data_IF_732672054773
#
_entry.id   IF_732672054773
#
_cell.length_a   1.000
_cell.length_b   1.000
_cell.length_c   1.000
_cell.angle_alpha   90.00
_cell.angle_beta   90.00
_cell.angle_gamma   90.00
#
_symmetry.space_group_name_H-M   'P 1'
#
loop_
_entity.id
_entity.type
_entity.pdbx_description
1 polymer ?
#
# COMPACT_ATOMS: atom_id res chain seq x y z
N UNK A 1 -37.71 -35.43 -10.15
CA UNK A 1 -36.71 -34.57 -11.11
C UNK A 1 -36.24 -34.97 -12.29
N UNK A 2 -36.64 -34.34 -13.28
CA UNK A 2 -36.03 -34.21 -14.62
C UNK A 2 -34.72 -33.83 -14.64
N UNK A 3 -33.96 -34.79 -15.32
CA UNK A 3 -32.56 -34.47 -15.34
C UNK A 3 -32.40 -34.30 -16.61
N UNK A 4 -31.64 -32.96 -16.39
CA UNK A 4 -31.31 -32.01 -16.94
C UNK A 4 -30.39 -32.75 -18.49
N UNK A 5 -30.89 -32.86 -19.61
CA UNK A 5 -29.49 -34.02 -20.68
C UNK A 5 -28.19 -33.26 -20.11
N UNK A 6 -27.39 -33.61 -20.60
CA UNK A 6 -26.07 -33.11 -20.18
C UNK A 6 -25.40 -32.33 -21.09
N UNK A 7 -26.30 -32.81 -22.49
CA UNK A 7 -25.58 -31.05 -23.81
C UNK A 7 -26.37 -30.18 -23.45
N UNK A 8 -27.63 -30.17 -22.67
CA UNK A 8 -28.00 -28.38 -22.10
C UNK A 8 -27.67 -28.11 -20.57
N UNK A 9 -27.02 -29.34 -20.05
CA UNK A 9 -26.82 -28.92 -18.91
C UNK A 9 -24.41 -28.17 -19.25
N UNK A 10 -23.89 -28.90 -20.51
CA UNK A 10 -22.79 -27.98 -20.79
C UNK A 10 -22.58 -26.93 -21.33
N UNK A 11 -24.27 -26.82 -22.08
CA UNK A 11 -24.81 -25.50 -22.61
C UNK A 11 -24.95 -24.12 -21.75
N UNK A 12 -25.93 -24.51 -20.51
CA UNK A 12 -25.81 -23.81 -19.70
C UNK A 12 -24.64 -23.06 -19.02
N UNK A 13 -23.60 -24.00 -18.47
CA UNK A 13 -22.48 -23.81 -17.99
C UNK A 13 -21.64 -23.17 -18.90
N UNK A 14 -21.58 -23.03 -20.14
CA UNK A 14 -20.96 -22.20 -21.14
C UNK A 14 -21.53 -20.61 -20.96
N UNK A 15 -23.10 -20.45 -21.14
CA UNK A 15 -23.50 -19.45 -21.17
C UNK A 15 -23.73 -18.69 -19.53
N UNK A 16 -23.24 -19.41 -18.44
CA UNK A 16 -22.98 -18.73 -17.55
C UNK A 16 -21.96 -18.69 -17.26
N UNK A 17 -20.78 -19.09 -18.02
CA UNK A 17 -18.98 -18.45 -18.16
C UNK A 17 -19.24 -17.66 -18.57
N UNK A 18 -19.95 -17.35 -19.82
CA UNK A 18 -19.51 -16.14 -20.92
C UNK A 18 -20.33 -14.64 -20.12
N UNK A 19 -21.29 -15.28 -19.60
CA UNK A 19 -22.12 -13.83 -18.81
C UNK A 19 -21.19 -13.27 -17.84
N UNK A 20 -20.27 -14.76 -16.75
CA UNK A 20 -19.41 -13.97 -15.76
C UNK A 20 -18.25 -13.05 -16.31
N UNK A 21 -17.94 -13.61 -17.74
CA UNK A 21 -16.79 -13.45 -18.55
C UNK A 21 -17.38 -11.93 -18.97
N UNK A 22 -18.41 -11.09 -19.38
CA UNK A 22 -18.57 -10.20 -20.25
C UNK A 22 -18.67 -9.28 -18.92
N UNK A 23 -18.89 -9.58 -17.58
CA UNK A 23 -19.33 -8.43 -16.77
C UNK A 23 -18.29 -8.51 -15.86
N UNK A 24 -17.17 -9.85 -15.87
CA UNK A 24 -15.99 -9.61 -15.08
C UNK A 24 -14.96 -8.49 -15.85
N UNK A 25 -14.80 -8.86 -17.27
CA UNK A 25 -13.79 -8.23 -18.00
C UNK A 25 -14.20 -6.51 -17.89
N UNK A 26 -15.15 -5.56 -17.73
CA UNK A 26 -15.56 -4.08 -17.52
C UNK A 26 -14.36 -3.90 -16.36
N UNK A 27 -14.85 -4.58 -15.17
CA UNK A 27 -14.13 -4.58 -13.47
C UNK A 27 -12.59 -4.35 -13.61
N UNK A 28 -12.08 -5.69 -14.64
CA UNK A 28 -10.83 -5.84 -14.70
C UNK A 28 -10.09 -4.41 -15.14
N UNK A 29 -10.60 -3.71 -16.32
CA UNK A 29 -10.11 -2.50 -17.29
C UNK A 29 -9.85 -1.80 -15.68
N UNK A 30 -11.20 -1.88 -15.11
CA UNK A 30 -11.31 -0.32 -14.79
C UNK A 30 -10.87 -0.49 -13.26
N UNK A 31 -10.08 -1.64 -12.65
CA UNK A 31 -9.16 -1.84 -11.63
C UNK A 31 -7.53 -1.45 -12.35
N UNK A 32 -7.34 -2.65 -13.59
CA UNK A 32 -6.52 -2.20 -13.79
C UNK A 32 -5.73 -0.74 -14.51
N UNK A 33 -6.63 0.16 -14.81
CA UNK A 33 -6.75 1.93 -14.81
C UNK A 33 -6.48 2.77 -13.62
N UNK A 34 -7.19 2.17 -12.72
CA UNK A 34 -7.06 2.62 -11.48
C UNK A 34 -5.69 2.70 -11.06
N UNK A 35 -5.21 1.33 -10.88
CA UNK A 35 -3.68 0.75 -10.60
C UNK A 35 -2.70 1.72 -11.68
N UNK A 36 -2.75 1.72 -12.96
CA UNK A 36 -1.81 2.34 -13.72
C UNK A 36 -1.77 4.08 -12.92
N UNK A 37 -3.14 4.02 -12.68
CA UNK A 37 -2.97 6.10 -12.30
C UNK A 37 -2.66 6.02 -11.06
N UNK A 38 -2.47 5.35 -10.17
CA UNK A 38 -2.24 5.76 -8.94
C UNK A 38 -0.68 5.10 -8.71
N UNK A 39 -0.07 3.95 -9.57
CA UNK A 39 1.48 3.89 -10.02
C UNK A 39 1.51 5.58 -10.54
N UNK A 40 1.20 5.88 -11.29
CA UNK A 40 1.83 7.13 -12.17
C UNK A 40 1.69 8.32 -10.95
N UNK A 41 0.66 8.15 -10.25
CA UNK A 41 0.89 9.33 -9.15
C UNK A 41 1.87 9.09 -8.08
N UNK A 42 1.98 7.86 -7.58
CA UNK A 42 3.05 7.27 -7.10
C UNK A 42 4.82 7.18 -7.33
N UNK A 43 4.86 7.57 -8.72
CA UNK A 43 6.09 7.70 -9.53
C UNK A 43 6.44 9.21 -9.88
N UNK A 44 5.11 9.91 -10.10
CA UNK A 44 5.71 11.57 -9.68
C UNK A 44 5.50 12.17 -8.53
N UNK A 45 5.20 11.73 -7.62
CA UNK A 45 5.49 11.57 -5.74
C UNK A 45 6.82 11.51 -5.90
N UNK A 46 7.18 10.75 -6.04
CA UNK A 46 8.79 10.29 -6.02
C UNK A 46 9.89 10.59 -6.59
N UNK A 47 9.69 11.23 -7.86
CA UNK A 47 10.49 12.13 -8.70
C UNK A 47 10.43 13.40 -8.08
N UNK A 48 9.54 14.40 -7.78
CA UNK A 48 9.32 15.39 -6.67
C UNK A 48 10.14 15.46 -4.97
N UNK A 49 9.82 14.01 -4.22
CA UNK A 49 10.37 14.22 -3.15
C UNK A 49 12.09 13.45 -3.14
N UNK A 50 12.57 13.14 -4.15
CA UNK A 50 14.11 12.51 -3.88
C UNK A 50 14.94 13.89 -4.10
N UNK A 51 14.84 14.90 -4.92
CA UNK A 51 15.04 16.29 -5.01
C UNK A 51 15.34 16.89 -3.84
N UNK A 52 14.07 17.02 -3.41
CA UNK A 52 13.25 18.00 -2.38
C UNK A 52 14.22 17.70 -0.64
N UNK A 53 14.29 16.23 -0.63
CA UNK A 53 14.97 15.68 0.39
C UNK A 53 16.14 15.93 0.28
N UNK A 54 16.66 15.44 -0.67
CA UNK A 54 18.58 15.76 -1.20
C UNK A 54 18.52 17.44 -0.53
N UNK A 55 17.82 18.39 -0.80
CA UNK A 55 17.94 19.90 -0.45
C UNK A 55 17.55 20.28 0.58
N UNK A 56 16.36 20.25 1.23
CA UNK A 56 15.79 19.73 2.78
C UNK A 56 15.97 18.56 3.38
N UNK A 57 17.32 18.59 3.98
CA UNK A 57 16.93 17.00 4.79
C UNK A 57 16.54 17.36 6.19
N UNK A 58 16.01 18.06 6.68
CA UNK A 58 14.98 18.31 7.71
C UNK A 58 13.61 17.85 7.98
N UNK A 59 13.69 17.65 6.63
CA UNK A 59 12.19 17.27 6.01
C UNK A 59 11.97 15.55 6.01
N UNK A 60 13.00 15.21 5.46
CA UNK A 60 13.37 13.66 5.48
C UNK A 60 13.50 13.05 7.11
N UNK A 61 13.85 13.90 8.14
CA UNK A 61 13.62 13.59 9.76
C UNK A 61 12.11 13.84 9.89
N UNK A 62 11.32 14.52 9.84
CA UNK A 62 9.80 14.64 10.15
C UNK A 62 8.89 13.56 9.27
N UNK A 63 9.64 13.61 7.69
CA UNK A 63 8.55 12.45 6.90
C UNK A 63 8.82 11.01 7.70
N UNK A 64 10.16 10.08 7.84
CA UNK A 64 10.67 9.52 8.20
C UNK A 64 9.91 9.01 9.29
N UNK A 65 9.59 9.70 10.49
CA UNK A 65 9.10 9.68 11.51
C UNK A 65 7.66 9.46 11.67
N UNK A 66 7.28 9.69 10.41
CA UNK A 66 5.72 10.24 10.37
C UNK A 66 5.02 8.60 9.16
N UNK A 67 6.17 8.36 8.76
CA UNK A 67 5.37 7.38 7.63
C UNK A 67 6.28 5.98 8.16
N UNK A 68 7.14 5.81 8.75
CA UNK A 68 7.41 4.43 9.70
C UNK A 68 6.86 4.33 10.53
N UNK A 69 5.76 5.34 11.13
CA UNK A 69 4.93 5.24 11.90
C UNK A 69 3.13 4.43 11.49
N UNK A 70 3.53 4.94 10.26
CA UNK A 70 2.50 4.24 9.50
C UNK A 70 2.66 3.05 8.77
N UNK A 71 3.58 2.86 8.27
CA UNK A 71 4.58 1.41 7.93
C UNK A 71 4.34 0.21 9.17
N UNK A 72 4.66 0.65 10.45
CA UNK A 72 4.47 -0.09 11.34
C UNK A 72 2.90 -0.33 11.91
N UNK A 73 1.94 0.92 11.58
CA UNK A 73 0.75 0.62 11.76
C UNK A 73 -0.38 -0.36 10.60
N UNK A 74 0.16 -0.20 9.45
CA UNK A 74 0.13 -1.16 8.14
C UNK A 74 0.58 -2.34 8.55
N UNK A 75 1.32 -2.84 9.12
CA UNK A 75 2.64 -4.59 9.48
C UNK A 75 1.68 -4.95 10.95
N UNK A 76 0.87 -3.85 11.44
CA UNK A 76 0.14 -4.44 12.75
C UNK A 76 -1.50 -5.18 12.00
N UNK A 77 -1.68 -4.37 11.28
CA UNK A 77 -2.90 -5.23 10.67
C UNK A 77 -3.12 -6.18 9.79
N UNK A 78 -1.93 -6.47 8.86
CA UNK A 78 -1.85 -7.01 8.28
C UNK A 78 -1.10 -8.65 9.04
N UNK A 79 -0.82 -8.49 10.73
CA UNK A 79 -0.31 -9.54 11.53
C UNK A 79 -2.06 -10.00 12.04
N UNK A 80 -3.34 -9.08 12.19
CA UNK A 80 -3.71 -9.10 12.83
C UNK A 80 -5.27 -7.98 12.29
N UNK A 81 -5.92 -8.33 11.43
CA UNK A 81 -6.89 -8.13 10.55
C UNK A 81 -8.09 -7.57 11.39
N UNK A 82 -8.32 -8.41 12.57
CA UNK A 82 -9.22 -7.73 13.47
C UNK A 82 -9.31 -6.50 13.89
N UNK A 83 -7.72 -5.98 13.85
CA UNK A 83 -7.49 -4.82 14.82
C UNK A 83 -7.25 -3.33 13.81
N UNK A 84 -7.68 -3.45 12.39
CA UNK A 84 -8.62 -2.62 11.37
C UNK A 84 -9.50 -1.69 12.18
N UNK A 85 -10.52 -2.34 12.82
CA UNK A 85 -11.93 -1.77 12.94
C UNK A 85 -11.27 -0.54 13.86
N UNK A 86 -10.00 -0.75 14.93
CA UNK A 86 -9.60 0.12 15.81
C UNK A 86 -8.86 1.47 15.69
N UNK A 87 -8.81 1.56 14.22
CA UNK A 87 -7.54 2.27 13.75
C UNK A 87 -8.39 3.77 13.47
N UNK A 88 -8.55 4.76 13.08
CA UNK A 88 -8.44 5.84 12.87
C UNK A 88 -8.23 6.46 11.32
N UNK A 89 -7.73 5.69 10.94
CA UNK A 89 -7.10 5.65 9.25
C UNK A 89 -7.66 4.33 8.82
N UNK A 90 -8.29 4.29 7.72
CA UNK A 90 -8.24 3.14 6.42
C UNK A 90 -6.67 2.42 6.52
N UNK A 91 -6.37 1.52 6.02
CA UNK A 91 -5.72 0.48 5.84
C UNK A 91 -5.03 1.28 4.23
N UNK A 92 -5.90 1.43 3.63
CA UNK A 92 -5.38 1.78 2.31
C UNK A 92 -4.67 2.99 2.18
N UNK A 93 -4.93 3.92 3.12
CA UNK A 93 -4.11 5.09 3.16
C UNK A 93 -2.86 5.43 3.96
N UNK A 94 -2.80 3.70 4.57
CA UNK A 94 -1.49 3.23 5.31
C UNK A 94 -0.46 2.97 4.66
N UNK A 95 -1.36 2.62 3.52
CA UNK A 95 -0.39 1.48 2.58
C UNK A 95 0.46 2.25 1.92
N UNK A 96 -0.18 3.36 1.12
CA UNK A 96 0.53 4.13 0.38
C UNK A 96 1.55 4.93 0.82
N UNK A 97 1.50 5.26 2.67
CA UNK A 97 2.61 5.40 3.14
C UNK A 97 3.47 4.82 3.17
N UNK A 98 3.35 3.45 3.31
CA UNK A 98 4.53 2.26 4.21
C UNK A 98 5.26 2.32 2.72
N UNK A 99 4.85 2.28 1.50
CA UNK A 99 5.41 2.22 0.39
C UNK A 99 6.11 2.96 0.05
N UNK A 100 5.68 4.62 0.38
CA UNK A 100 6.99 5.38 0.00
C UNK A 100 7.82 5.48 0.86
N UNK A 101 7.71 4.92 2.16
CA UNK A 101 8.30 4.65 3.25
C UNK A 101 9.49 3.97 2.90
N UNK A 102 9.11 2.57 2.44
CA UNK A 102 10.27 1.45 1.99
C UNK A 102 11.06 1.77 0.90
N UNK A 103 10.45 2.53 -0.45
CA UNK A 103 10.90 2.97 -1.52
C UNK A 103 12.35 3.87 -0.75
N UNK A 104 11.97 4.94 0.07
CA UNK A 104 12.54 5.68 0.36
C UNK A 104 14.18 5.24 1.54
N UNK A 105 13.81 3.94 1.69
CA UNK A 105 14.23 3.47 3.02
C UNK A 105 15.85 2.77 2.01
N UNK A 106 15.41 2.06 1.10
CA UNK A 106 15.82 1.63 -0.01
C UNK A 106 17.01 1.93 -0.77
N UNK A 107 16.33 3.32 -1.43
CA UNK A 107 17.07 4.63 -1.73
C UNK A 107 18.13 5.18 -0.79
N UNK A 108 18.41 4.95 0.23
CA UNK A 108 19.04 5.15 1.51
C UNK A 108 18.88 6.83 2.06
N UNK A 109 17.61 7.45 1.93
CA UNK A 109 16.80 8.70 1.71
C UNK A 109 16.81 8.95 3.19
N UNK A 110 16.68 7.98 4.14
CA UNK A 110 16.19 8.36 5.40
C UNK A 110 17.97 8.71 6.21
N UNK A 111 17.67 9.75 6.77
CA UNK A 111 18.84 10.01 7.99
C UNK A 111 18.95 8.73 9.18
N UNK A 112 20.14 8.19 9.02
CA UNK A 112 20.60 7.71 10.19
C UNK A 112 19.81 7.85 11.85
N UNK A 113 19.36 6.79 11.95
CA UNK A 113 19.07 6.92 13.46
C UNK A 113 19.74 7.73 14.39
N UNK A 114 19.56 8.72 15.26
CA UNK A 114 20.16 9.80 15.76
C UNK A 114 20.75 8.83 17.20
N UNK A 115 22.34 8.66 17.60
CA UNK A 115 23.08 8.06 18.58
C UNK A 115 21.73 8.27 19.70
N UNK A 116 21.80 7.36 20.80
CA UNK A 116 21.35 7.95 21.65
C UNK A 116 22.26 8.78 22.38
N UNK A 117 22.28 10.45 22.71
CA UNK A 117 23.32 11.10 23.83
C UNK A 117 23.01 10.32 24.90
N UNK A 118 24.11 9.67 25.08
CA UNK A 118 24.60 8.74 26.58
C UNK A 118 24.40 10.05 27.63
N UNK A 119 22.95 10.02 28.27
CA UNK A 119 23.45 10.84 29.78
C UNK A 119 24.48 10.64 30.25
N UNK A 120 25.90 12.03 29.80
CA UNK A 120 26.40 12.25 31.11
C UNK A 120 26.17 11.94 32.86
N UNK A 121 26.25 11.10 33.31
CA UNK A 121 26.29 11.13 34.74
C UNK A 121 26.97 12.26 35.19
N UNK A 122 25.96 13.32 36.03
CA UNK A 122 26.89 14.32 36.87
C UNK A 122 28.05 13.81 37.89
N UNK A 123 29.02 14.15 37.76
CA UNK A 123 29.89 13.23 38.39
C UNK A 123 29.53 14.75 39.68
N UNK A 124 29.39 13.89 40.91
CA UNK A 124 29.44 14.57 42.32
C UNK A 124 30.36 13.59 43.37
#
# INVERSE_FOLDING_TARGET
>A
MEHLQPEKAAWLREQVRQEVEQRIAPLRREIDGLDDWANGVFAALLDLLLPLLKTHPELAQTLEALWRRAAQQYALIERQPGRAAKLQTSPELLEARKMLYWVLAQLGQWPAPAKPRRRRKPVS
#
